data_IF_493088882301
#
_entry.id   IF_493088882301
#
_cell.length_a   1.000
_cell.length_b   1.000
_cell.length_c   1.000
_cell.angle_alpha   90.00
_cell.angle_beta   90.00
_cell.angle_gamma   90.00
#
_symmetry.space_group_name_H-M   'P 1'
#
loop_
_entity.id
_entity.type
_entity.pdbx_description
1 polymer ?
#
# COMPACT_ATOMS: atom_id res chain seq x y z
N UNK A 1 -9.29 -5.75 -1.39
CA UNK A 1 -8.90 -6.54 -2.80
C UNK A 1 -9.88 -7.81 -2.15
N UNK A 2 -10.28 -9.03 -2.90
CA UNK A 2 -10.97 -9.74 -2.81
C UNK A 2 -10.58 -11.07 -3.66
N UNK A 3 -10.15 -12.16 -2.62
CA UNK A 3 -9.83 -13.28 -3.36
C UNK A 3 -10.33 -14.69 -2.77
N UNK A 4 -10.04 -15.86 -3.77
CA UNK A 4 -9.95 -17.08 -3.12
C UNK A 4 -8.94 -17.65 -2.75
N UNK A 5 -8.63 -18.08 -1.53
CA UNK A 5 -7.20 -18.29 -1.05
C UNK A 5 -7.47 -19.00 0.16
N UNK A 6 -6.63 -20.44 0.24
CA UNK A 6 -7.00 -21.16 1.50
C UNK A 6 -8.17 -21.94 1.47
N UNK A 7 -8.91 -22.04 0.26
CA UNK A 7 -10.26 -22.44 0.16
C UNK A 7 -11.60 -21.98 0.70
N UNK A 8 -11.14 -20.07 1.24
CA UNK A 8 -12.19 -19.49 1.08
C UNK A 8 -12.13 -18.30 0.72
N UNK A 9 -13.16 -17.53 0.51
CA UNK A 9 -13.41 -15.93 0.11
C UNK A 9 -12.63 -15.29 1.30
N UNK A 10 -11.79 -14.66 0.64
CA UNK A 10 -11.07 -13.33 1.79
C UNK A 10 -10.96 -11.93 1.21
N UNK A 11 -11.34 -11.31 2.29
CA UNK A 11 -10.65 -9.07 1.66
C UNK A 11 -9.20 -9.26 2.57
N UNK A 12 -8.66 -8.82 1.84
CA UNK A 12 -7.17 -8.35 2.14
C UNK A 12 -7.58 -6.71 2.17
N UNK A 13 -7.14 -6.07 3.68
CA UNK A 13 -7.51 -5.02 3.75
C UNK A 13 -6.23 -4.20 4.46
N UNK A 14 -6.24 -2.95 4.47
CA UNK A 14 -4.90 -1.96 5.10
C UNK A 14 -5.12 -1.11 5.78
N UNK A 15 -4.76 -1.13 6.88
CA UNK A 15 -4.80 0.17 8.02
C UNK A 15 -3.58 1.05 7.94
N UNK A 16 -3.21 2.17 7.46
CA UNK A 16 -2.28 3.46 7.90
C UNK A 16 -2.12 3.77 9.50
N UNK A 17 -1.40 3.43 9.79
CA UNK A 17 -1.20 3.45 10.94
C UNK A 17 -0.05 5.18 11.01
N UNK A 18 0.73 5.45 12.40
CA UNK A 18 1.65 6.47 12.20
C UNK A 18 2.92 5.26 11.89
N UNK A 19 3.78 6.31 11.22
CA UNK A 19 4.69 5.39 10.42
C UNK A 19 4.50 4.07 10.03
N UNK A 20 3.62 3.81 9.84
CA UNK A 20 2.81 2.19 8.93
C UNK A 20 2.22 1.80 8.78
N UNK A 21 2.11 0.74 7.63
CA UNK A 21 0.71 -0.10 7.02
C UNK A 21 0.61 -1.21 7.84
N UNK A 22 -0.25 -1.33 7.98
CA UNK A 22 -0.73 -2.58 8.78
C UNK A 22 -1.84 -3.59 7.94
N UNK A 23 -1.37 -4.91 6.90
CA UNK A 23 -2.05 -5.05 6.24
C UNK A 23 -2.59 -6.24 6.96
N UNK A 24 -3.75 -6.22 6.65
CA UNK A 24 -4.83 -7.78 7.19
C UNK A 24 -5.72 -8.64 6.23
N UNK A 25 -5.37 -9.91 6.50
CA UNK A 25 -6.46 -11.05 5.90
C UNK A 25 -7.69 -11.47 6.86
N UNK A 26 -8.81 -10.98 5.92
CA UNK A 26 -10.07 -11.79 6.78
C UNK A 26 -11.03 -12.44 5.79
N UNK A 27 -11.45 -13.83 6.30
CA UNK A 27 -12.36 -14.91 5.56
C UNK A 27 -13.68 -14.25 5.70
N UNK A 28 -14.64 -14.38 4.69
CA UNK A 28 -15.75 -13.64 4.83
C UNK A 28 -16.63 -14.19 5.81
N UNK A 29 -16.65 -15.18 6.04
CA UNK A 29 -17.47 -15.94 6.90
C UNK A 29 -16.39 -16.10 8.41
N UNK A 30 -15.37 -15.30 8.74
CA UNK A 30 -14.72 -15.15 9.93
C UNK A 30 -14.08 -16.44 10.28
N UNK A 31 -13.88 -17.71 9.63
CA UNK A 31 -14.25 -19.07 9.80
C UNK A 31 -12.28 -19.21 10.71
N UNK A 32 -11.44 -19.07 9.55
CA UNK A 32 -10.34 -18.72 9.47
C UNK A 32 -9.23 -17.83 9.10
N UNK A 33 -8.22 -17.57 9.65
CA UNK A 33 -7.08 -16.84 9.30
C UNK A 33 -6.19 -17.54 7.90
N UNK A 34 -5.97 -16.73 6.97
CA UNK A 34 -5.85 -17.44 5.74
C UNK A 34 -4.04 -16.24 5.93
N UNK A 35 -3.05 -17.11 5.58
CA UNK A 35 -1.98 -16.23 5.37
C UNK A 35 -1.69 -15.81 4.38
N UNK A 36 -0.58 -14.18 4.14
CA UNK A 36 -0.96 -13.22 2.99
C UNK A 36 0.30 -14.80 2.66
N UNK A 37 0.20 -14.35 0.96
CA UNK A 37 1.51 -14.97 0.63
C UNK A 37 2.48 -14.83 0.25
N UNK A 38 3.89 -14.61 -0.12
CA UNK A 38 5.28 -14.13 -0.37
C UNK A 38 4.90 -14.15 -1.99
N UNK A 39 3.87 -14.87 -2.60
CA UNK A 39 3.90 -14.13 -3.97
C UNK A 39 3.12 -13.21 -4.47
N UNK A 40 2.33 -12.40 -3.07
CA UNK A 40 1.71 -11.53 -4.17
C UNK A 40 2.77 -10.00 -3.80
N UNK A 41 2.72 -9.57 -4.78
CA UNK A 41 3.09 -7.92 -4.73
C UNK A 41 2.43 -6.94 -4.73
N UNK A 42 2.41 -6.08 -3.96
CA UNK A 42 1.70 -4.87 -3.30
C UNK A 42 2.21 -3.33 -4.19
N UNK A 43 1.37 -2.75 -4.81
CA UNK A 43 1.99 -1.45 -5.36
C UNK A 43 1.54 -0.28 -4.14
N UNK A 44 2.37 0.39 -3.43
CA UNK A 44 2.24 1.41 -3.04
C UNK A 44 2.50 3.18 -3.55
N UNK A 45 0.79 3.65 -3.23
CA UNK A 45 0.99 5.21 -4.16
C UNK A 45 1.14 6.16 -2.86
N UNK A 46 2.25 6.68 -2.49
CA UNK A 46 2.28 7.40 -1.34
C UNK A 46 1.99 8.90 -2.16
N UNK A 47 0.96 10.00 -1.90
CA UNK A 47 0.31 10.81 -1.61
C UNK A 47 0.95 11.74 -0.40
N UNK A 48 1.74 12.60 -1.11
CA UNK A 48 2.10 13.39 0.11
C UNK A 48 1.25 14.55 0.17
N UNK A 49 0.78 14.49 1.62
CA UNK A 49 -0.52 16.05 1.98
C UNK A 49 0.54 16.99 2.38
N UNK A 50 0.53 18.54 1.65
CA UNK A 50 0.42 19.66 2.44
C UNK A 50 1.42 20.21 1.19
N UNK A 51 1.70 21.23 1.69
CA UNK A 51 2.98 22.47 1.61
C UNK A 51 4.05 21.95 0.36
N UNK A 52 4.69 20.37 0.40
CA UNK A 52 5.63 20.49 -0.15
C UNK A 52 5.49 19.85 -1.69
N UNK A 53 4.40 19.76 -1.42
CA UNK A 53 3.91 19.13 -3.05
C UNK A 53 3.27 20.33 -4.05
N UNK A 54 3.02 21.20 -3.26
CA UNK A 54 2.22 22.39 -4.13
C UNK A 54 3.49 23.44 -4.20
N UNK A 55 4.80 23.23 -3.56
CA UNK A 55 5.85 23.92 -4.84
C UNK A 55 6.50 23.52 -5.79
N UNK A 56 6.09 22.20 -5.75
CA UNK A 56 7.24 21.04 -7.10
C UNK A 56 6.14 21.55 -8.09
N UNK A 57 7.11 21.64 -9.49
CA UNK A 57 6.25 21.75 -10.76
C UNK A 57 5.26 20.91 -10.97
N UNK A 58 4.49 20.53 -11.69
CA UNK A 58 3.10 19.59 -11.99
C UNK A 58 4.03 18.59 -13.14
N UNK A 59 5.22 19.24 -13.97
CA UNK A 59 6.62 18.09 -14.59
C UNK A 59 7.30 17.11 -14.00
N UNK A 60 7.38 17.55 -12.84
CA UNK A 60 8.54 16.96 -11.64
C UNK A 60 8.01 15.88 -10.68
N UNK A 61 6.41 15.99 -10.62
CA UNK A 61 5.56 15.31 -9.61
C UNK A 61 5.48 13.38 -10.51
N UNK A 62 5.89 13.64 -12.01
CA UNK A 62 5.66 12.34 -12.64
C UNK A 62 7.10 12.16 -13.02
N UNK A 63 7.82 11.98 -12.13
CA UNK A 63 9.21 11.58 -12.44
C UNK A 63 9.39 10.84 -11.46
N UNK A 64 9.75 9.62 -11.25
CA UNK A 64 9.76 8.84 -10.26
C UNK A 64 11.61 9.05 -9.35
N UNK A 65 12.33 8.89 -9.87
CA UNK A 65 13.37 9.02 -9.71
C UNK A 65 14.10 10.14 -8.81
N UNK A 66 13.29 11.15 -9.10
CA UNK A 66 13.50 12.72 -8.57
C UNK A 66 12.50 12.90 -7.37
N UNK A 67 11.27 12.31 -7.47
CA UNK A 67 10.14 12.03 -6.35
C UNK A 67 10.43 11.13 -4.98
N UNK A 68 11.75 9.76 -5.72
CA UNK A 68 12.34 9.01 -4.90
C UNK A 68 13.26 9.57 -3.90
N UNK A 69 14.28 10.64 -4.56
CA UNK A 69 14.94 11.37 -3.74
C UNK A 69 14.40 12.55 -3.10
N UNK A 70 13.16 13.30 -3.12
CA UNK A 70 12.70 14.00 -2.67
C UNK A 70 12.16 13.93 -1.94
N UNK A 71 11.07 12.61 -1.63
CA UNK A 71 10.82 12.39 -0.37
C UNK A 71 11.61 10.71 0.14
N UNK A 72 13.25 11.04 0.06
CA UNK A 72 14.17 10.07 0.98
C UNK A 72 13.45 8.93 1.27
N UNK A 73 12.79 7.99 -0.29
CA UNK A 73 11.65 7.02 -0.03
C UNK A 73 13.22 5.45 -0.06
N UNK A 74 13.65 5.19 0.54
CA UNK A 74 14.24 3.89 0.62
C UNK A 74 14.32 3.05 -0.83
N UNK A 75 15.65 2.64 -1.15
CA UNK A 75 15.00 1.43 -2.10
C UNK A 75 14.91 0.43 -1.91
#
# INVERSE_FOLDING_TARGET
YSSFAGGKLNTINFMPLFNRIVITRFTADNSASVALSTLLQYRYVFIPAGTQVSNLPLKDLNNYELMKKTFKVPD
#
